data_IF_273705061886
#
_entry.id   IF_273705061886
#
_cell.length_a   1.000
_cell.length_b   1.000
_cell.length_c   1.000
_cell.angle_alpha   90.00
_cell.angle_beta   90.00
_cell.angle_gamma   90.00
#
_symmetry.space_group_name_H-M   'P 1'
#
loop_
_entity.id
_entity.type
_entity.pdbx_description
1 polymer ?
#
# COMPACT_ATOMS: atom_id res chain seq x y z
N UNK A 1 0.35 15.00 2.96
CA UNK A 1 -1.12 15.85 3.49
C UNK A 1 -0.68 17.16 4.62
N UNK A 2 0.59 17.98 4.54
CA UNK A 2 1.15 18.90 5.07
C UNK A 2 0.03 20.59 4.44
N UNK A 3 -0.22 19.94 3.73
CA UNK A 3 -1.03 21.40 3.22
C UNK A 3 -2.39 21.87 3.52
N UNK A 4 -2.99 21.08 4.93
CA UNK A 4 -4.32 21.14 5.19
C UNK A 4 -3.91 21.55 6.58
N UNK A 5 -3.08 21.80 7.19
CA UNK A 5 -2.47 21.87 8.83
C UNK A 5 -2.59 20.60 9.66
N UNK A 6 -2.67 19.40 8.77
CA UNK A 6 -2.72 18.05 9.43
C UNK A 6 -1.42 17.44 10.54
N UNK A 7 -1.57 17.94 11.37
CA UNK A 7 -0.56 16.39 12.41
C UNK A 7 -0.23 15.18 11.81
N UNK A 8 0.87 14.85 11.20
CA UNK A 8 1.05 13.71 10.76
C UNK A 8 1.52 12.49 12.02
N UNK A 9 1.32 11.52 11.72
CA UNK A 9 2.09 10.32 12.12
C UNK A 9 2.41 9.47 11.02
N UNK A 10 3.89 8.93 11.08
CA UNK A 10 4.09 7.55 10.27
C UNK A 10 4.68 6.72 11.05
N UNK A 11 4.24 5.39 10.29
CA UNK A 11 5.08 3.98 10.63
C UNK A 11 5.33 3.25 9.73
N UNK A 12 6.62 2.66 9.85
CA UNK A 12 7.23 1.88 8.79
C UNK A 12 8.27 1.38 9.56
N UNK A 13 8.81 -0.19 9.35
CA UNK A 13 9.47 -1.19 9.61
C UNK A 13 10.83 -0.85 8.99
N UNK A 14 11.43 -0.24 8.47
CA UNK A 14 12.69 0.12 7.91
C UNK A 14 12.87 1.74 8.96
N UNK A 15 14.16 1.15 9.62
CA UNK A 15 15.35 2.48 10.31
C UNK A 15 15.67 3.31 9.40
N UNK A 16 16.42 2.71 8.06
CA UNK A 16 16.76 3.87 7.12
C UNK A 16 15.54 5.15 6.96
N UNK A 17 14.11 4.24 6.16
CA UNK A 17 13.29 4.85 5.70
C UNK A 17 12.56 6.15 7.28
N UNK A 18 12.68 5.84 8.10
CA UNK A 18 12.06 7.08 9.27
C UNK A 18 13.18 7.67 9.36
N UNK A 19 14.57 7.27 9.55
CA UNK A 19 15.61 8.62 9.65
C UNK A 19 15.29 9.33 8.71
N UNK A 20 15.41 8.98 6.87
CA UNK A 20 14.93 9.57 6.39
C UNK A 20 14.16 10.51 6.25
N UNK A 21 12.83 10.51 6.85
CA UNK A 21 11.70 10.96 6.96
C UNK A 21 11.87 11.81 7.83
N UNK A 22 12.71 11.99 9.05
CA UNK A 22 12.78 12.73 9.83
C UNK A 22 14.19 13.88 9.36
N UNK A 23 14.55 13.69 8.91
CA UNK A 23 15.57 14.77 8.07
C UNK A 23 14.93 15.59 7.30
N UNK A 24 13.93 14.85 6.30
CA UNK A 24 12.95 15.45 5.73
C UNK A 24 12.21 16.75 6.14
N UNK A 25 12.02 15.78 7.58
CA UNK A 25 10.45 16.69 8.44
C UNK A 25 11.21 17.90 9.04
N UNK A 26 12.98 17.71 9.56
CA UNK A 26 13.56 18.96 10.00
C UNK A 26 13.93 19.72 9.26
N UNK A 27 14.50 19.44 8.31
CA UNK A 27 14.84 20.48 6.50
C UNK A 27 13.50 21.22 6.24
N UNK A 28 12.19 20.61 6.06
CA UNK A 28 11.53 21.39 5.96
C UNK A 28 10.36 21.86 7.35
N UNK A 29 11.05 21.99 7.78
CA UNK A 29 9.90 22.54 9.70
C UNK A 29 8.69 22.08 9.53
N UNK A 30 8.24 20.76 9.50
CA UNK A 30 7.20 20.23 9.74
C UNK A 30 7.17 20.03 10.71
N UNK A 31 5.75 19.58 11.45
CA UNK A 31 5.14 18.36 12.73
C UNK A 31 4.75 17.67 12.06
N UNK A 32 5.61 16.67 11.96
CA UNK A 32 5.04 15.13 12.06
C UNK A 32 6.08 14.16 13.06
N UNK A 33 5.68 12.99 13.30
CA UNK A 33 6.37 12.15 14.40
C UNK A 33 6.33 10.63 13.11
N UNK A 34 7.36 10.12 13.57
CA UNK A 34 7.68 8.94 12.82
C UNK A 34 8.39 7.98 14.08
N UNK A 35 7.68 6.51 13.68
CA UNK A 35 7.54 5.47 14.79
C UNK A 35 8.39 4.36 13.78
N UNK A 36 9.44 3.65 14.19
CA UNK A 36 9.87 2.84 13.42
C UNK A 36 9.45 1.52 14.33
N UNK A 37 8.53 0.76 13.79
CA UNK A 37 8.01 -0.67 14.43
C UNK A 37 7.48 -1.69 13.27
N UNK A 38 7.21 -2.88 13.42
CA UNK A 38 6.29 -3.48 12.89
C UNK A 38 4.91 -2.93 12.59
N UNK A 39 3.85 -2.93 11.86
CA UNK A 39 2.75 -2.40 12.01
C UNK A 39 2.01 -3.15 13.16
N UNK A 40 2.09 -4.54 13.31
CA UNK A 40 1.63 -5.61 13.87
C UNK A 40 2.09 -4.93 15.75
N UNK A 41 2.65 -4.31 15.79
CA UNK A 41 3.26 -4.12 16.90
C UNK A 41 2.93 -2.54 17.44
N UNK A 42 2.46 -1.78 15.94
CA UNK A 42 2.50 -0.51 16.44
C UNK A 42 1.30 0.25 17.60
N UNK A 43 0.48 -0.94 18.08
CA UNK A 43 -0.45 -0.44 19.51
C UNK A 43 0.19 -0.43 20.44
N UNK A 44 1.61 -1.24 20.63
CA UNK A 44 2.37 -0.62 21.79
C UNK A 44 3.92 -0.10 21.50
N UNK A 45 3.43 0.72 20.65
CA UNK A 45 4.60 1.73 20.17
C UNK A 45 3.56 3.71 20.32
N UNK A 46 2.17 3.52 19.98
CA UNK A 46 1.10 4.41 19.73
C UNK A 46 0.40 4.16 20.44
N UNK A 47 -0.12 5.58 21.37
CA UNK A 47 -1.44 5.66 22.52
C UNK A 47 -2.39 6.35 21.12
N UNK A 48 -2.13 7.31 20.41
CA UNK A 48 -2.83 8.39 19.88
C UNK A 48 -4.16 7.94 19.35
N UNK A 49 -5.26 7.88 18.97
CA UNK A 49 -6.31 8.24 17.68
C UNK A 49 -6.49 9.16 16.59
N UNK A 50 -6.51 8.82 15.68
CA UNK A 50 -6.73 9.66 14.06
C UNK A 50 -8.31 9.84 13.89
N UNK A 51 -7.90 10.98 13.21
CA UNK A 51 -9.38 11.43 12.26
C UNK A 51 -9.46 10.89 10.76
N UNK A 52 -8.25 10.57 10.38
CA UNK A 52 -7.63 10.02 9.12
C UNK A 52 -6.78 8.87 9.35
N UNK A 53 -6.72 7.68 8.92
CA UNK A 53 -5.51 6.72 8.85
C UNK A 53 -5.36 6.52 6.83
N UNK A 54 -3.94 6.43 6.94
CA UNK A 54 -3.64 6.10 5.39
C UNK A 54 -3.10 5.24 5.30
N UNK A 55 -3.36 4.28 3.51
CA UNK A 55 -2.42 3.29 3.59
C UNK A 55 -2.50 3.54 2.28
N UNK A 56 -1.03 3.49 1.57
CA UNK A 56 -0.68 3.48 -0.39
C UNK A 56 -0.05 2.38 -0.79
N UNK A 57 -0.01 2.37 -1.87
CA UNK A 57 0.42 1.62 -2.76
C UNK A 57 1.73 0.77 -2.30
N UNK A 58 1.65 -0.58 -2.82
CA UNK A 58 2.78 -1.44 -2.47
C UNK A 58 2.66 -1.83 -1.25
N UNK A 59 1.61 -1.44 -0.09
CA UNK A 59 1.99 -1.73 1.12
C UNK A 59 1.33 -3.55 1.58
N UNK A 60 -0.05 -3.56 1.31
CA UNK A 60 -0.63 -4.70 1.70
C UNK A 60 0.25 -6.29 1.29
N UNK A 61 0.43 -5.96 0.53
CA UNK A 61 1.36 -7.33 -0.15
C UNK A 61 2.89 -7.84 0.51
N UNK A 62 3.07 -7.28 1.37
CA UNK A 62 3.77 -7.27 2.45
C UNK A 62 3.08 -7.60 4.09
N UNK A 63 2.18 -7.80 4.10
CA UNK A 63 1.62 -8.49 5.44
C UNK A 63 0.96 -10.06 4.86
N UNK A 64 1.61 -10.53 6.02
CA UNK A 64 0.97 -12.14 5.79
C UNK A 64 -0.06 -12.17 6.50
N UNK A 65 -1.05 -10.81 6.96
CA UNK A 65 -2.53 -11.17 7.65
C UNK A 65 -3.01 -10.40 7.78
N UNK A 66 -4.23 -9.77 6.75
CA UNK A 66 -5.33 -9.00 6.68
C UNK A 66 -6.26 -8.41 7.88
N UNK A 67 -6.53 -9.28 8.24
CA UNK A 67 -7.42 -9.74 9.24
C UNK A 67 -7.17 -8.78 10.94
N UNK A 68 -5.54 -8.84 10.98
CA UNK A 68 -4.61 -8.15 11.64
C UNK A 68 -4.80 -6.83 11.39
N UNK A 69 -4.06 -7.10 10.34
CA UNK A 69 -4.04 -5.21 10.09
C UNK A 69 -4.91 -4.27 9.77
N UNK A 70 -6.19 -4.67 9.27
CA UNK A 70 -7.02 -4.26 9.67
C UNK A 70 -7.80 -3.60 10.64
N UNK A 71 -7.61 -4.61 11.83
CA UNK A 71 -7.96 -4.29 13.39
C UNK A 71 -7.02 -3.07 13.59
N UNK A 72 -5.81 -2.97 13.18
CA UNK A 72 -5.14 -2.24 13.72
C UNK A 72 -5.11 -0.87 13.26
N UNK A 73 -5.84 -0.79 12.08
CA UNK A 73 -6.37 0.46 11.49
C UNK A 73 -7.57 0.75 11.70
N UNK A 74 -8.41 -0.37 12.10
CA UNK A 74 -9.65 -0.09 13.05
C UNK A 74 -9.48 0.83 14.46
N UNK A 75 -8.41 -0.14 15.10
CA UNK A 75 -7.68 0.70 16.45
C UNK A 75 -7.37 1.81 16.13
N UNK A 76 -6.89 2.26 15.50
CA UNK A 76 -5.63 3.75 15.78
C UNK A 76 -7.24 5.18 14.62
N UNK A 77 -8.02 4.50 14.37
CA UNK A 77 -9.21 5.46 14.19
C UNK A 77 -9.98 5.66 15.67
N UNK A 78 -10.44 7.21 15.67
CA UNK A 78 -11.12 7.68 16.38
C UNK A 78 -12.97 6.94 15.65
N UNK A 79 -13.78 6.55 16.56
CA UNK A 79 -15.58 6.89 16.03
C UNK A 79 -15.27 8.07 14.80
N UNK A 80 -15.97 7.60 13.71
CA UNK A 80 -16.45 8.11 12.73
C UNK A 80 -15.48 8.36 11.96
N UNK A 81 -14.24 8.02 12.05
CA UNK A 81 -12.40 8.32 11.54
C UNK A 81 -12.34 7.46 10.23
N UNK A 82 -12.09 7.97 9.27
CA UNK A 82 -11.83 7.64 8.10
C UNK A 82 -10.80 7.00 8.17
N UNK A 83 -10.69 5.50 7.32
CA UNK A 83 -9.37 5.23 6.40
C UNK A 83 -9.86 5.48 4.98
N UNK A 84 -8.62 5.67 4.69
CA UNK A 84 -8.03 5.97 3.17
C UNK A 84 -7.16 4.61 2.78
N UNK A 85 -7.41 4.40 1.03
CA UNK A 85 -6.28 3.68 1.28
C UNK A 85 -6.67 3.70 -0.27
N UNK A 86 -5.27 3.34 -0.95
CA UNK A 86 -5.03 3.16 -2.44
C UNK A 86 -3.88 1.83 -2.74
N UNK A 87 -4.25 0.81 -3.74
CA UNK A 87 -3.24 0.01 -3.98
C UNK A 87 -3.74 -0.28 -5.24
N UNK A 88 -2.29 -1.02 -5.78
CA UNK A 88 -2.11 -2.09 -7.07
C UNK A 88 -3.37 -2.96 -6.45
N UNK A 89 -3.68 -3.49 -8.08
CA UNK A 89 -4.74 -4.31 -7.72
C UNK A 89 -4.34 -6.04 -7.87
N UNK A 90 -4.70 -6.65 -7.12
CA UNK A 90 -4.16 -8.05 -7.25
C UNK A 90 -4.00 -8.87 -8.57
N UNK A 91 -5.07 -8.18 -9.87
CA UNK A 91 -4.78 -8.82 -10.70
C UNK A 91 -2.90 -8.51 -11.34
N UNK A 92 -2.86 -7.20 -10.96
CA UNK A 92 -1.47 -6.86 -11.92
C UNK A 92 -0.47 -7.88 -11.59
N UNK A 93 -0.44 -8.42 -9.59
CA UNK A 93 0.52 -9.88 -9.35
C UNK A 93 0.21 -10.79 -10.09
N UNK A 94 -0.90 -11.15 -10.83
CA UNK A 94 -0.60 -12.81 -11.60
C UNK A 94 0.14 -12.95 -12.63
N UNK A 95 0.43 -11.33 -12.95
CA UNK A 95 1.50 -11.78 -14.06
C UNK A 95 2.76 -11.82 -13.80
N UNK A 96 3.83 -12.38 -14.66
CA UNK A 96 5.28 -12.04 -15.23
C UNK A 96 5.34 -10.36 -14.99
N UNK A 97 6.65 -10.22 -14.47
CA UNK A 97 7.36 -8.88 -15.15
C UNK A 97 7.20 -8.18 -16.02
N UNK A 98 6.58 -8.47 -17.76
CA UNK A 98 6.82 -8.40 -18.65
C UNK A 98 5.17 -7.97 -19.29
N UNK A 99 4.32 -8.48 -18.18
CA UNK A 99 3.05 -8.49 -18.34
C UNK A 99 2.33 -9.32 -19.64
N UNK A 100 3.36 -10.33 -19.82
CA UNK A 100 3.15 -11.45 -20.91
C UNK A 100 2.14 -12.58 -20.65
N UNK A 101 2.70 -13.18 -19.74
CA UNK A 101 1.94 -14.40 -19.61
C UNK A 101 0.89 -14.24 -17.63
N UNK A 102 -0.06 -15.37 -17.24
CA UNK A 102 -0.10 -15.15 -15.92
C UNK A 102 0.59 -16.33 -15.33
N UNK A 103 1.12 -16.24 -14.29
CA UNK A 103 2.27 -16.99 -13.52
C UNK A 103 1.83 -16.71 -11.89
N UNK A 104 1.34 -16.19 -11.20
CA UNK A 104 0.88 -16.25 -10.44
C UNK A 104 -0.91 -16.64 -10.04
N UNK A 105 -1.50 -16.97 -8.94
CA UNK A 105 -2.58 -17.55 -8.96
C UNK A 105 -3.18 -16.28 -8.06
N UNK A 106 -4.29 -15.86 -8.71
CA UNK A 106 -5.22 -14.41 -8.00
C UNK A 106 -5.89 -14.96 -6.47
N UNK A 107 -5.96 -16.25 -6.42
CA UNK A 107 -6.67 -17.14 -4.80
C UNK A 107 -5.37 -17.62 -4.42
N UNK A 108 -4.30 -16.91 -3.96
CA UNK A 108 -3.13 -17.22 -3.70
C UNK A 108 -3.00 -17.43 -1.97
N UNK A 109 -3.32 -18.46 -1.21
CA UNK A 109 -2.67 -18.46 0.04
C UNK A 109 -1.51 -18.61 0.50
N UNK A 110 -0.21 -18.64 -0.11
CA UNK A 110 0.80 -18.90 -0.23
C UNK A 110 2.13 -17.40 0.01
N UNK A 111 2.72 -17.61 0.54
CA UNK A 111 3.74 -16.31 0.48
C UNK A 111 4.72 -16.55 -0.79
N UNK A 112 5.01 -15.57 -1.39
CA UNK A 112 5.51 -15.61 -2.52
C UNK A 112 6.83 -15.22 -2.14
N UNK A 113 7.75 -15.89 -2.71
CA UNK A 113 9.37 -15.75 -2.45
C UNK A 113 10.02 -15.95 -3.40
N UNK A 114 10.86 -14.05 -3.24
CA UNK A 114 11.13 -14.04 -4.84
C UNK A 114 12.79 -13.42 -4.48
N UNK A 115 13.66 -13.73 -5.99
CA UNK A 115 15.28 -13.32 -5.59
C UNK A 115 15.52 -11.62 -6.69
N UNK A 116 15.40 -10.75 -5.98
CA UNK A 116 14.85 -9.21 -6.41
C UNK A 116 16.13 -8.64 -6.50
N UNK A 117 16.43 -8.14 -7.98
CA UNK A 117 17.71 -7.30 -8.05
C UNK A 117 17.33 -5.68 -8.16
N UNK A 118 18.20 -4.79 -7.82
CA UNK A 118 17.90 -3.56 -7.52
C UNK A 118 16.56 -3.05 -6.84
N UNK A 119 16.08 -1.95 -7.09
CA UNK A 119 14.99 -1.34 -5.64
C UNK A 119 13.70 -0.63 -6.75
N UNK A 120 12.23 -0.59 -6.56
CA UNK A 120 11.71 0.35 -7.15
C UNK A 120 12.12 1.83 -7.49
N UNK A 121 13.31 2.46 -6.95
CA UNK A 121 13.23 3.45 -7.32
C UNK A 121 14.58 3.63 -8.35
N UNK A 122 15.28 2.52 -8.27
CA UNK A 122 16.82 2.20 -8.82
C UNK A 122 16.96 0.90 -9.39
N UNK A 123 16.75 0.18 -10.41
CA UNK A 123 16.05 -0.72 -10.89
C UNK A 123 17.72 -1.15 -11.49
N UNK A 124 18.77 -0.40 -11.07
CA UNK A 124 20.09 -0.36 -11.45
C UNK A 124 20.71 -0.37 -10.70
N UNK A 125 20.03 -0.23 -9.33
CA UNK A 125 21.11 -0.38 -7.87
C UNK A 125 21.62 -1.94 -7.59
N UNK A 126 22.95 -2.12 -6.89
CA UNK A 126 23.46 -3.40 -7.19
C UNK A 126 23.48 -3.94 -5.68
N UNK A 127 21.79 -4.38 -5.55
CA UNK A 127 21.28 -4.50 -4.36
C UNK A 127 20.57 -6.06 -4.52
N UNK A 128 20.83 -6.73 -4.09
CA UNK A 128 19.81 -8.42 -3.86
C UNK A 128 19.39 -8.78 -3.15
N UNK A 129 17.81 -8.92 -3.05
CA UNK A 129 17.29 -9.18 -1.42
C UNK A 129 16.25 -10.40 -2.04
N UNK A 130 16.02 -10.97 -1.06
CA UNK A 130 14.96 -11.81 -1.27
C UNK A 130 13.86 -11.42 -0.40
N UNK A 131 12.59 -11.16 -1.30
CA UNK A 131 11.88 -10.66 -0.53
C UNK A 131 10.57 -11.83 -0.49
N UNK A 132 9.47 -11.78 0.32
CA UNK A 132 8.60 -12.54 0.55
C UNK A 132 7.06 -11.74 0.63
N UNK A 133 6.64 -11.90 -0.22
CA UNK A 133 5.20 -11.08 -0.47
C UNK A 133 4.06 -12.03 -0.45
N UNK A 134 2.99 -11.21 -0.26
CA UNK A 134 1.43 -12.10 -0.53
C UNK A 134 0.59 -11.28 -1.72
N UNK A 135 0.05 -12.39 -2.42
CA UNK A 135 -1.13 -11.33 -3.19
C UNK A 135 -2.40 -11.92 -2.75
N UNK A 136 -3.02 -10.64 -1.95
CA UNK A 136 -4.10 -10.96 -1.54
C UNK A 136 -5.61 -10.29 -2.76
N UNK A 137 -6.65 -11.49 -2.75
CA UNK A 137 -7.57 -11.22 -3.32
C UNK A 137 -8.47 -10.11 -2.60
N UNK A 138 -9.22 -8.92 -3.94
CA UNK A 138 -10.18 -7.98 -3.08
C UNK A 138 -10.99 -8.73 -2.27
N UNK A 139 -11.86 -9.84 -2.33
CA UNK A 139 -12.47 -10.43 -1.21
C UNK A 139 -11.79 -10.53 0.45
N UNK A 140 -10.78 -10.87 0.35
CA UNK A 140 -9.79 -10.94 1.41
C UNK A 140 -9.82 -9.52 2.25
N UNK A 141 -9.46 -8.40 1.44
CA UNK A 141 -9.24 -7.16 2.13
C UNK A 141 -10.31 -6.72 2.11
N UNK A 142 -11.50 -6.71 1.08
CA UNK A 142 -12.82 -6.28 1.89
C UNK A 142 -13.22 -6.94 3.23
N UNK A 143 -13.33 -8.17 3.30
CA UNK A 143 -13.97 -8.79 4.52
C UNK A 143 -13.13 -8.76 5.95
N UNK A 144 -11.69 -8.40 5.58
CA UNK A 144 -11.04 -8.29 6.82
C UNK A 144 -11.45 -6.79 7.08
N UNK A 145 -11.81 -5.39 6.49
CA UNK A 145 -12.43 -4.38 6.87
C UNK A 145 -13.37 -4.37 7.48
N UNK A 146 -14.96 -5.31 6.62
CA UNK A 146 -16.22 -5.24 6.87
C UNK A 146 -16.15 -6.19 8.52
N UNK A 147 -15.15 -6.85 8.60
CA UNK A 147 -14.86 -7.98 9.81
C UNK A 147 -14.52 -7.22 11.12
N UNK A 148 -13.93 -6.22 11.06
CA UNK A 148 -12.93 -5.26 11.54
C UNK A 148 -13.58 -3.90 12.21
N UNK A 149 -14.97 -3.47 11.79
CA UNK A 149 -16.12 -2.46 12.09
C UNK A 149 -15.45 -1.19 11.31
N UNK A 150 -15.46 -1.26 10.18
CA UNK A 150 -14.75 -0.47 9.22
C UNK A 150 -16.09 -0.32 7.54
N UNK A 151 -16.83 0.06 7.97
CA UNK A 151 -18.36 0.13 6.91
C UNK A 151 -17.42 0.67 5.65
N UNK A 152 -17.59 0.27 4.65
CA UNK A 152 -16.93 0.88 3.38
C UNK A 152 -18.07 1.69 3.01
N UNK A 153 -17.62 2.81 2.25
CA UNK A 153 -18.16 4.01 1.67
C UNK A 153 -17.79 4.04 0.20
N UNK A 154 -16.64 3.94 -0.27
CA UNK A 154 -16.82 3.46 -1.88
C UNK A 154 -15.62 2.59 -1.63
N UNK A 155 -15.69 1.48 -3.26
CA UNK A 155 -14.29 0.88 -3.76
C UNK A 155 -14.50 1.51 -5.52
N UNK A 156 -12.96 1.78 -6.11
CA UNK A 156 -13.09 2.26 -7.13
C UNK A 156 -12.43 1.76 -7.87
N UNK A 157 -12.37 1.09 -8.91
CA UNK A 157 -10.72 0.86 -9.80
C UNK A 157 -10.50 1.25 -10.86
N UNK A 158 -8.92 1.90 -11.60
CA UNK A 158 -8.87 1.99 -12.37
C UNK A 158 -7.51 1.18 -13.21
N UNK A 159 -7.96 1.22 -14.81
CA UNK A 159 -6.60 1.07 -15.41
C UNK A 159 -5.56 1.40 -15.75
N UNK A 160 -5.08 2.14 -14.78
CA UNK A 160 -4.20 2.81 -14.97
C UNK A 160 -3.34 2.63 -13.52
N UNK A 161 -1.85 3.16 -13.70
CA UNK A 161 -1.05 3.59 -12.51
C UNK A 161 -0.70 4.99 -12.40
N UNK A 162 -0.96 5.96 -11.14
CA UNK A 162 -0.16 7.06 -11.41
C UNK A 162 0.81 7.65 -11.77
N UNK A 163 1.45 6.66 -11.78
CA UNK A 163 3.33 6.49 -12.17
C UNK A 163 3.88 5.42 -12.91
N UNK A 164 5.12 5.35 -12.98
CA UNK A 164 5.80 4.58 -14.07
C UNK A 164 6.16 3.59 -12.92
N UNK A 165 5.93 2.44 -12.78
CA UNK A 165 6.11 1.45 -11.77
C UNK A 165 6.31 0.00 -12.26
N UNK A 166 5.42 -0.12 -13.39
CA UNK A 166 5.67 -1.38 -14.00
C UNK A 166 6.80 -1.52 -15.26
N UNK A 167 7.05 -2.57 -15.70
CA UNK A 167 7.58 -2.74 -17.17
C UNK A 167 6.38 -2.75 -18.03
N UNK A 168 6.74 -2.51 -19.60
CA UNK A 168 6.06 -2.01 -20.72
C UNK A 168 4.76 -1.21 -20.61
N UNK A 169 4.94 -0.15 -19.82
CA UNK A 169 3.67 0.84 -19.43
C UNK A 169 3.64 1.67 -20.60
N UNK A 170 3.17 2.90 -20.92
CA UNK A 170 2.93 3.72 -21.39
C UNK A 170 2.26 4.67 -20.63
N UNK A 171 2.58 6.38 -20.81
CA UNK A 171 1.70 6.80 -20.88
C UNK A 171 1.17 7.57 -21.57
N UNK A 172 -0.76 7.58 -21.84
CA UNK A 172 -1.05 7.79 -22.36
C UNK A 172 -2.36 9.26 -22.28
N UNK A 173 -2.39 9.33 -20.78
CA UNK A 173 -2.67 10.61 -20.53
C UNK A 173 -1.93 11.39 -19.15
N UNK A 174 -1.74 12.40 -18.69
CA UNK A 174 -0.66 13.49 -17.62
C UNK A 174 -0.51 12.25 -16.97
N UNK A 175 0.17 11.23 -15.83
CA UNK A 175 0.39 10.94 -14.87
C UNK A 175 -0.78 10.07 -14.51
N UNK A 176 -0.87 8.56 -16.03
CA UNK A 176 -1.73 7.74 -16.35
C UNK A 176 -1.08 6.82 -17.36
N UNK A 177 -0.86 5.97 -16.19
CA UNK A 177 0.13 4.58 -16.76
C UNK A 177 -0.08 3.29 -16.74
N UNK A 178 -0.40 2.84 -18.06
CA UNK A 178 -0.96 1.30 -18.38
C UNK A 178 -0.29 0.38 -18.93
N UNK A 179 -0.44 -0.64 -18.94
CA UNK A 179 0.37 -1.80 -19.70
C UNK A 179 0.02 -1.14 -21.12
N UNK A 180 1.14 -1.25 -22.16
CA UNK A 180 0.65 -1.25 -23.11
C UNK A 180 -0.26 -1.96 -24.37
N UNK A 181 0.08 -2.87 -24.44
CA UNK A 181 -0.77 -4.30 -24.91
C UNK A 181 -1.68 -5.06 -24.18
N UNK A 182 -1.93 -4.51 -23.36
CA UNK A 182 -3.21 -4.66 -22.29
C UNK A 182 -4.28 -3.78 -22.27
N UNK A 183 -3.95 -2.71 -22.81
CA UNK A 183 -4.56 -1.29 -22.47
C UNK A 183 -6.05 -1.08 -21.32
N UNK A 184 -6.85 -1.42 -21.57
CA UNK A 184 -8.01 -1.09 -20.52
C UNK A 184 -8.84 -2.21 -20.26
N UNK A 185 -7.71 -3.88 -20.01
CA UNK A 185 -8.44 -4.42 -19.96
C UNK A 185 -8.29 -5.39 -18.80
N UNK A 186 -7.19 -4.84 -17.90
CA UNK A 186 -7.34 -5.04 -16.74
C UNK A 186 -7.43 -3.98 -15.89
N UNK A 187 -7.93 -4.15 -14.25
CA UNK A 187 -7.72 -3.19 -13.64
C UNK A 187 -6.49 -2.93 -12.88
N UNK A 188 -5.79 -1.50 -12.43
CA UNK A 188 -4.17 -1.53 -12.09
C UNK A 188 -4.11 -1.41 -10.77
N UNK A 189 -5.23 -0.54 -10.76
CA UNK A 189 -5.22 -0.06 -9.17
C UNK A 189 -6.53 -0.03 -8.93
N UNK A 190 -6.74 0.20 -7.40
CA UNK A 190 -8.05 0.39 -6.81
C UNK A 190 -7.69 1.54 -5.62
N UNK A 191 -9.05 2.34 -5.33
CA UNK A 191 -8.85 2.67 -4.14
C UNK A 191 -10.45 2.85 -3.38
N UNK A 192 -10.22 3.15 -1.89
CA UNK A 192 -10.98 2.78 -1.25
C UNK A 192 -11.34 3.67 -0.11
N UNK A 193 -12.32 3.78 0.28
CA UNK A 193 -12.47 4.84 1.94
C UNK A 193 -13.23 3.68 2.50
N UNK A 194 -13.34 3.61 3.82
CA UNK A 194 -13.96 3.47 4.96
C UNK A 194 -14.38 3.93 6.06
N UNK A 195 -15.47 3.97 6.96
CA UNK A 195 -15.49 4.71 8.57
C UNK A 195 -15.75 3.59 9.15
N UNK A 196 -15.17 4.55 10.55
CA UNK A 196 -15.20 3.07 11.44
C UNK A 196 -16.43 3.34 12.15
N UNK A 197 -16.78 2.74 12.69
CA UNK A 197 -18.33 2.36 13.31
C UNK A 197 -18.18 2.16 15.14
#
# INVERSE_FOLDING_TARGET
FFFFFAKATGVDLSDKGIERAREINEKLNLDATFVCCDIYDAPNHLDEKFDIVFTSYGTIGWFPDLGKWAKIVSHFLKPDGKFVFAEFHPVVWMFDNDFKEVFYNYFNTEEIIEDESGTYADRYAEISAKTVTWNHPTSELLNALITNNLELNYYNEFDYSPYNCFNQTEEFEPNKFRIKHLENKIPMVYSLSATKK
#
